data_IF_901127723993
#
_entry.id   IF_901127723993
#
_cell.length_a   1.000
_cell.length_b   1.000
_cell.length_c   1.000
_cell.angle_alpha   90.00
_cell.angle_beta   90.00
_cell.angle_gamma   90.00
#
_symmetry.space_group_name_H-M   'P 1'
#
loop_
_entity.id
_entity.type
_entity.pdbx_description
1 polymer ?
#
# COMPACT_ATOMS: atom_id res chain seq x y z
N UNK A 1 6.33 25.46 10.38
CA UNK A 1 5.03 25.46 10.05
C UNK A 1 4.42 24.54 9.46
N UNK A 2 3.13 24.27 9.40
CA UNK A 2 3.22 22.56 9.38
C UNK A 2 3.17 22.53 8.01
N UNK A 3 3.53 20.42 7.94
CA UNK A 3 3.78 19.70 6.56
C UNK A 3 2.74 20.17 5.53
N UNK A 4 1.61 20.22 5.74
CA UNK A 4 0.51 20.52 4.77
C UNK A 4 -0.75 21.03 5.51
N UNK A 5 -1.31 21.79 4.66
CA UNK A 5 -3.48 22.67 5.46
C UNK A 5 -3.98 21.67 5.43
N UNK A 6 -4.76 21.85 6.65
CA UNK A 6 -5.79 21.21 7.53
C UNK A 6 -6.87 21.97 7.43
N UNK A 7 -7.96 21.67 6.19
CA UNK A 7 -8.80 22.61 6.07
C UNK A 7 -9.98 22.75 7.09
N UNK A 8 -10.87 23.61 7.18
CA UNK A 8 -12.35 23.09 8.06
C UNK A 8 -13.18 21.94 7.82
N UNK A 9 -13.21 21.75 6.34
CA UNK A 9 -13.56 20.41 6.04
C UNK A 9 -12.98 18.81 5.99
N UNK A 10 -12.21 19.04 6.66
CA UNK A 10 -11.20 18.05 7.22
C UNK A 10 -11.28 17.55 8.07
N UNK A 11 -11.34 18.67 8.77
CA UNK A 11 -11.77 18.59 10.57
C UNK A 11 -13.35 18.38 10.67
N UNK A 12 -14.13 18.73 10.42
CA UNK A 12 -15.46 18.29 10.42
C UNK A 12 -15.57 16.66 9.88
N UNK A 13 -15.40 16.04 8.93
CA UNK A 13 -14.70 14.97 8.57
C UNK A 13 -14.54 14.28 9.30
N UNK A 14 -13.13 14.59 9.69
CA UNK A 14 -12.59 13.60 11.00
C UNK A 14 -13.33 13.55 12.19
N UNK A 15 -13.80 14.90 12.99
CA UNK A 15 -14.42 14.42 14.01
C UNK A 15 -15.81 14.08 13.71
N UNK A 16 -16.83 14.15 13.27
CA UNK A 16 -18.43 13.71 13.30
C UNK A 16 -17.94 12.83 12.21
N UNK A 17 -17.44 12.10 11.63
CA UNK A 17 -17.31 10.86 10.89
C UNK A 17 -16.01 9.77 11.49
N UNK A 18 -15.29 10.10 11.61
CA UNK A 18 -13.72 9.33 11.69
C UNK A 18 -12.99 9.19 12.68
N UNK A 19 -13.52 10.31 14.19
CA UNK A 19 -12.74 10.30 15.20
C UNK A 19 -12.82 9.01 16.64
N UNK A 20 -14.85 8.71 16.22
CA UNK A 20 -15.57 7.61 17.54
C UNK A 20 -15.40 6.61 16.57
N UNK A 21 -15.15 6.34 15.42
CA UNK A 21 -14.95 5.15 14.22
C UNK A 21 -13.74 4.45 14.74
N UNK A 22 -12.96 5.43 14.70
CA UNK A 22 -11.21 4.47 14.57
C UNK A 22 -10.98 4.02 15.95
N UNK A 23 -10.50 3.13 16.06
CA UNK A 23 -9.63 2.73 17.70
C UNK A 23 -8.31 4.18 17.64
N UNK A 24 -7.93 3.68 19.22
CA UNK A 24 -7.37 4.60 19.90
C UNK A 24 -5.45 4.34 19.12
N UNK A 25 -5.57 3.47 18.65
CA UNK A 25 -4.40 2.67 18.30
C UNK A 25 -4.46 2.20 16.71
N UNK A 26 -3.90 2.81 15.95
CA UNK A 26 -3.16 2.77 14.59
C UNK A 26 -2.27 2.19 14.05
N UNK A 27 -2.02 0.73 12.87
CA UNK A 27 -0.65 0.54 12.53
C UNK A 27 -1.12 0.09 10.96
N UNK A 28 -0.70 1.66 10.32
CA UNK A 28 -0.44 1.52 8.77
C UNK A 28 0.58 0.12 8.54
N UNK A 29 -0.10 -0.72 7.68
CA UNK A 29 1.11 -1.42 6.82
C UNK A 29 1.52 -1.44 5.47
N UNK A 30 1.57 -0.34 4.83
CA UNK A 30 1.76 0.00 3.83
C UNK A 30 1.99 1.59 3.52
N UNK A 31 3.44 1.83 3.75
CA UNK A 31 3.61 3.57 3.85
C UNK A 31 5.11 3.30 3.26
N UNK A 32 5.36 4.76 2.54
CA UNK A 32 6.72 4.71 2.16
C UNK A 32 7.51 5.68 2.93
N UNK A 33 8.74 6.25 3.32
CA UNK A 33 9.30 6.66 3.57
C UNK A 33 10.80 6.69 2.30
N UNK A 34 11.43 7.80 2.37
CA UNK A 34 12.11 8.14 1.33
C UNK A 34 12.74 9.93 1.38
N UNK A 35 14.13 9.97 0.93
CA UNK A 35 14.83 10.83 0.83
C UNK A 35 15.10 11.52 -0.76
N UNK A 36 14.75 12.44 -1.26
CA UNK A 36 15.04 12.04 -2.51
C UNK A 36 16.51 12.31 -3.25
N UNK A 37 17.53 13.12 -2.23
CA UNK A 37 18.66 13.51 -1.97
C UNK A 37 19.47 11.90 -2.38
N UNK A 38 19.13 10.45 -1.99
CA UNK A 38 19.37 9.12 -1.70
C UNK A 38 18.34 8.60 -3.33
N UNK A 39 17.77 8.98 -3.88
CA UNK A 39 17.45 8.56 -5.24
C UNK A 39 18.57 8.05 -6.50
N UNK A 40 18.21 7.16 -6.41
CA UNK A 40 19.11 6.93 -7.95
C UNK A 40 18.65 7.58 -9.33
N UNK A 41 19.43 8.53 -9.71
CA UNK A 41 19.21 9.27 -10.96
C UNK A 41 18.66 8.01 -11.62
N UNK A 42 17.50 8.29 -12.16
CA UNK A 42 16.48 7.91 -13.31
C UNK A 42 17.15 8.10 -14.61
N UNK A 43 17.67 7.16 -15.15
CA UNK A 43 18.07 7.09 -16.18
C UNK A 43 16.94 7.25 -17.30
N UNK A 44 16.95 8.42 -18.10
CA UNK A 44 16.37 8.82 -19.01
C UNK A 44 15.62 7.68 -20.13
N UNK A 45 14.44 7.13 -20.27
CA UNK A 45 13.48 6.04 -20.95
C UNK A 45 14.49 6.49 -22.06
N UNK A 46 14.70 4.96 -22.57
CA UNK A 46 14.81 4.72 -24.11
C UNK A 46 14.07 5.10 -24.88
N UNK A 47 13.92 5.32 -26.21
CA UNK A 47 12.71 5.15 -27.37
C UNK A 47 12.28 3.86 -27.33
N UNK A 48 10.83 3.79 -26.86
CA UNK A 48 9.87 2.54 -26.66
C UNK A 48 10.03 1.94 -25.79
N UNK A 49 10.44 2.44 -24.22
CA UNK A 49 10.19 1.95 -23.15
C UNK A 49 8.96 3.08 -22.37
N UNK A 50 8.23 2.25 -21.98
CA UNK A 50 6.71 2.89 -21.01
C UNK A 50 7.06 3.11 -19.77
N UNK A 51 6.38 4.39 -18.92
CA UNK A 51 6.63 4.55 -17.71
C UNK A 51 5.53 3.93 -17.12
N UNK A 52 6.03 2.51 -16.16
CA UNK A 52 5.33 1.86 -15.30
C UNK A 52 5.23 2.15 -14.15
N UNK A 53 5.60 3.33 -13.44
CA UNK A 53 5.00 4.13 -12.04
C UNK A 53 4.34 5.29 -12.57
N UNK A 54 3.35 4.90 -11.37
CA UNK A 54 2.76 7.07 -11.21
C UNK A 54 3.80 8.01 -10.45
N UNK A 55 3.51 9.12 -11.23
CA UNK A 55 4.35 10.33 -10.70
C UNK A 55 3.45 10.76 -9.49
N UNK A 56 2.54 10.33 -9.47
CA UNK A 56 1.41 11.17 -8.25
C UNK A 56 2.28 11.37 -6.61
N UNK A 57 3.26 10.31 -6.39
CA UNK A 57 4.02 10.82 -4.76
C UNK A 57 5.09 11.62 -5.29
N UNK A 58 5.28 12.07 -6.01
CA UNK A 58 6.37 13.16 -7.00
C UNK A 58 5.93 14.38 -6.53
N UNK A 59 4.57 15.11 -6.65
CA UNK A 59 3.23 15.57 -6.89
C UNK A 59 2.97 16.27 -5.49
N UNK A 60 2.64 14.99 -4.76
CA UNK A 60 2.37 14.98 -3.16
C UNK A 60 3.75 15.12 -2.19
N UNK A 61 5.11 14.68 -2.71
CA UNK A 61 6.24 15.19 -2.01
C UNK A 61 7.13 14.37 -2.59
N UNK A 62 8.26 15.51 -2.64
CA UNK A 62 9.76 15.33 -2.80
C UNK A 62 10.08 14.68 -2.08
N UNK A 63 10.38 14.82 -0.74
CA UNK A 63 10.51 13.75 0.27
C UNK A 63 9.85 13.21 0.94
N UNK A 64 9.49 12.05 1.90
CA UNK A 64 8.88 11.62 2.90
C UNK A 64 9.47 11.18 3.84
N UNK A 65 10.28 11.86 4.57
CA UNK A 65 10.71 11.79 5.97
C UNK A 65 10.01 10.62 6.98
N UNK A 66 11.02 9.95 7.66
CA UNK A 66 9.93 9.78 8.87
C UNK A 66 9.37 10.93 9.68
N UNK A 67 10.07 11.56 9.94
CA UNK A 67 9.71 12.80 10.11
C UNK A 67 7.97 13.34 9.70
N UNK A 68 8.20 13.75 8.23
CA UNK A 68 7.28 14.27 7.46
C UNK A 68 6.04 12.89 7.46
N UNK A 69 6.15 11.82 7.72
CA UNK A 69 5.32 10.75 7.93
C UNK A 69 4.93 10.74 9.23
N UNK A 70 5.14 11.43 10.48
CA UNK A 70 4.96 11.13 11.99
C UNK A 70 4.32 12.46 11.98
N UNK A 71 4.66 13.42 11.23
CA UNK A 71 3.53 14.91 11.26
C UNK A 71 2.54 14.32 10.03
N UNK A 72 2.27 13.97 9.55
CA UNK A 72 1.42 13.71 8.60
C UNK A 72 0.15 13.05 9.58
N UNK A 73 0.66 12.07 10.36
CA UNK A 73 -0.07 11.10 11.23
C UNK A 73 -0.46 11.90 12.31
N UNK A 74 0.09 12.91 12.66
CA UNK A 74 -0.35 13.66 14.18
C UNK A 74 -1.38 15.17 13.26
N UNK A 75 -1.45 15.32 12.55
CA UNK A 75 -2.00 16.29 10.99
C UNK A 75 -3.74 15.44 11.03
N UNK A 76 -3.45 14.48 10.77
CA UNK A 76 -4.47 13.69 9.98
C UNK A 76 -5.21 12.63 11.04
N UNK A 77 -4.91 12.32 11.94
CA UNK A 77 -5.36 11.51 13.02
C UNK A 77 -5.15 12.03 14.53
N UNK A 78 -5.70 13.40 14.60
CA UNK A 78 -5.27 13.95 16.05
C UNK A 78 -5.62 13.10 17.40
N UNK A 79 -5.28 12.91 18.20
CA UNK A 79 -5.12 12.03 19.13
C UNK A 79 -5.14 10.41 19.43
N UNK A 80 -4.77 10.13 18.46
CA UNK A 80 -4.95 8.55 17.94
C UNK A 80 -3.11 8.40 18.05
N UNK A 81 -2.40 7.25 18.63
CA UNK A 81 -1.19 6.59 18.36
C UNK A 81 -1.19 5.74 17.48
N UNK A 82 -0.35 6.40 15.93
CA UNK A 82 -0.55 5.74 14.75
C UNK A 82 1.42 5.25 14.54
N UNK A 83 1.11 4.08 14.24
CA UNK A 83 2.03 3.73 13.66
C UNK A 83 2.58 3.04 11.87
N UNK A 84 3.34 2.78 11.99
CA UNK A 84 3.79 2.05 10.39
C UNK A 84 4.55 0.91 10.18
N UNK A 85 4.10 -0.01 9.35
CA UNK A 85 5.15 -0.83 8.82
C UNK A 85 5.82 0.26 7.72
N UNK A 86 6.79 -0.01 7.69
CA UNK A 86 7.81 1.01 6.83
C UNK A 86 8.54 0.85 5.76
N UNK A 87 8.48 1.09 3.99
CA UNK A 87 9.78 0.48 3.19
C UNK A 87 9.66 1.94 2.53
N UNK A 88 11.23 1.87 1.27
CA UNK A 88 11.34 2.60 0.62
C UNK A 88 10.13 3.22 -0.86
N UNK A 89 10.27 3.65 -1.12
CA UNK A 89 9.60 4.07 -2.44
C UNK A 89 9.69 3.09 -3.85
N UNK A 90 9.25 3.10 -4.87
CA UNK A 90 9.20 2.27 -6.15
C UNK A 90 10.84 2.20 -6.98
N UNK A 91 11.32 3.31 -6.23
CA UNK A 91 12.36 4.00 -7.12
C UNK A 91 13.64 3.86 -6.25
N UNK A 92 13.52 3.05 -5.26
CA UNK A 92 14.59 3.26 -4.53
C UNK A 92 16.00 2.43 -4.66
N UNK A 93 16.83 3.14 -4.16
CA UNK A 93 18.44 3.20 -4.25
C UNK A 93 18.74 1.88 -2.90
N UNK A 94 19.65 1.73 -2.96
CA UNK A 94 20.29 0.98 -1.60
C UNK A 94 20.52 1.74 -0.36
N UNK A 95 20.81 3.59 -0.81
CA UNK A 95 20.59 4.52 0.15
C UNK A 95 19.48 4.42 0.71
N UNK A 96 18.43 4.72 0.26
CA UNK A 96 17.34 4.35 0.60
C UNK A 96 16.72 3.45 1.49
N UNK A 97 16.75 2.19 0.98
CA UNK A 97 17.34 0.83 2.04
C UNK A 97 17.78 1.58 3.32
N UNK A 98 19.16 1.64 3.24
CA UNK A 98 19.63 2.20 4.69
C UNK A 98 19.35 3.28 5.38
N UNK A 99 18.93 4.17 4.93
CA UNK A 99 17.85 5.25 5.20
C UNK A 99 16.59 4.37 6.26
N UNK A 100 16.05 3.68 5.62
CA UNK A 100 14.66 2.76 6.27
C UNK A 100 15.56 2.31 7.18
N UNK A 101 16.73 1.73 7.43
CA UNK A 101 16.97 0.72 8.31
C UNK A 101 17.20 1.76 9.33
N UNK A 102 18.08 2.70 9.04
CA UNK A 102 18.02 3.74 10.18
C UNK A 102 16.83 4.18 10.47
N UNK A 103 16.15 5.21 10.13
CA UNK A 103 14.95 5.44 10.73
C UNK A 103 14.02 4.55 11.04
N UNK A 104 13.83 3.07 10.77
CA UNK A 104 13.53 2.04 11.66
C UNK A 104 13.60 1.88 12.96
N UNK A 105 15.24 1.64 13.30
CA UNK A 105 15.69 1.28 14.67
C UNK A 105 15.31 3.28 15.95
N UNK A 106 15.57 4.27 14.80
CA UNK A 106 15.26 5.16 15.76
C UNK A 106 13.71 5.99 15.82
N UNK A 107 12.53 5.21 15.25
CA UNK A 107 11.78 5.62 15.24
C UNK A 107 10.74 4.47 16.26
N UNK A 108 11.47 2.91 16.18
CA UNK A 108 11.10 1.71 16.42
C UNK A 108 9.45 1.14 15.47
N UNK A 109 9.68 1.87 14.32
CA UNK A 109 8.74 1.33 13.58
C UNK A 109 9.37 0.36 12.82
N UNK A 110 8.55 -1.10 12.69
CA UNK A 110 8.66 -1.88 11.79
C UNK A 110 9.28 -1.76 10.11
N UNK A 111 9.98 -2.76 9.70
CA UNK A 111 10.36 -2.28 8.15
C UNK A 111 10.58 -3.65 7.53
N UNK A 112 9.75 -3.31 5.81
CA UNK A 112 11.00 -4.22 5.16
C UNK A 112 11.59 -4.26 4.16
N UNK A 113 12.28 -4.88 3.60
CA UNK A 113 13.64 -4.90 2.51
C UNK A 113 12.85 -4.25 1.47
N UNK A 114 13.27 -3.13 0.70
CA UNK A 114 13.13 -3.12 -0.77
C UNK A 114 14.21 -4.28 -2.00
N UNK A 115 14.04 -5.08 -2.04
CA UNK A 115 14.64 -6.47 -2.73
C UNK A 115 14.33 -5.97 -4.40
N UNK A 116 15.62 -6.43 -4.54
CA UNK A 116 15.52 -6.29 -6.46
C UNK A 116 15.71 -7.71 -6.73
N UNK A 117 14.64 -7.87 -7.89
CA UNK A 117 15.16 -9.42 -8.73
C UNK A 117 16.68 -10.24 -8.93
N UNK A 118 17.59 -9.03 -9.08
CA UNK A 118 18.56 -9.73 -9.17
C UNK A 118 19.18 -9.96 -8.11
N UNK A 119 19.46 -9.74 -7.00
CA UNK A 119 20.18 -9.98 -5.59
C UNK A 119 19.51 -11.67 -5.43
N UNK A 120 20.68 -12.02 -5.05
CA UNK A 120 20.70 -13.80 -4.68
C UNK A 120 19.87 -13.89 -3.50
N UNK A 121 19.22 -14.99 -3.03
CA UNK A 121 18.66 -15.48 -2.03
C UNK A 121 19.75 -14.80 -0.51
N UNK A 122 20.63 -14.92 -0.77
CA UNK A 122 21.53 -15.09 0.46
C UNK A 122 22.05 -13.56 0.82
N UNK A 123 22.31 -12.88 0.17
CA UNK A 123 22.21 -11.42 -0.03
C UNK A 123 20.97 -10.83 0.60
N UNK A 124 19.93 -10.94 -0.30
CA UNK A 124 18.50 -10.48 0.11
C UNK A 124 18.30 -11.01 1.84
N UNK A 125 18.73 -12.18 2.63
CA UNK A 125 18.81 -12.56 4.09
C UNK A 125 19.74 -11.70 4.26
N UNK A 126 20.47 -11.26 4.13
CA UNK A 126 21.79 -11.12 4.83
C UNK A 126 21.47 -9.57 5.00
N UNK A 127 20.90 -8.61 4.30
CA UNK A 127 20.42 -7.56 4.05
C UNK A 127 19.28 -7.17 5.20
N UNK A 128 18.10 -8.50 5.26
CA UNK A 128 17.13 -8.59 5.94
C UNK A 128 17.54 -8.87 7.62
N UNK A 129 18.58 -9.69 7.65
CA UNK A 129 19.03 -10.04 9.14
C UNK A 129 19.90 -8.35 9.61
N UNK A 130 20.61 -8.10 8.85
CA UNK A 130 21.38 -6.61 9.25
C UNK A 130 20.95 -5.07 9.60
N UNK A 131 19.41 -5.42 8.67
CA UNK A 131 18.34 -4.16 9.03
C UNK A 131 17.70 -4.25 9.87
N UNK A 132 17.46 -5.95 10.09
CA UNK A 132 16.12 -5.66 11.01
C UNK A 132 14.45 -5.87 10.46
N UNK A 133 14.82 -6.20 9.31
CA UNK A 133 13.91 -6.21 8.35
C UNK A 133 12.93 -7.29 8.51
N UNK A 134 11.46 -7.44 8.24
CA UNK A 134 10.15 -8.14 8.45
C UNK A 134 10.12 -9.08 7.49
N UNK A 135 10.57 -8.42 6.31
CA UNK A 135 10.37 -9.47 4.84
C UNK A 135 10.78 -8.54 3.91
N UNK A 136 10.44 -8.53 2.26
CA UNK A 136 10.62 -7.60 1.43
C UNK A 136 9.31 -7.07 0.92
N UNK A 137 9.61 -5.86 0.03
CA UNK A 137 8.91 -5.45 -0.76
C UNK A 137 9.55 -4.97 -2.43
N UNK A 138 8.69 -5.39 -3.61
CA UNK A 138 8.92 -5.12 -4.64
C UNK A 138 8.03 -4.25 -5.62
N UNK A 139 8.25 -4.15 -7.01
CA UNK A 139 7.37 -3.56 -7.51
C UNK A 139 7.62 -4.15 -9.18
N UNK A 140 6.94 -3.52 -9.70
CA UNK A 140 6.46 -4.27 -10.99
C UNK A 140 8.09 -3.58 -12.11
N UNK A 141 8.22 -2.38 -11.94
CA UNK A 141 9.01 -1.34 -12.79
C UNK A 141 10.86 -2.33 -12.20
N UNK A 142 10.75 -2.87 -11.16
CA UNK A 142 11.45 -3.85 -11.19
C UNK A 142 11.82 -5.16 -11.92
N UNK A 143 10.97 -5.67 -12.79
CA UNK A 143 10.67 -6.23 -14.28
C UNK A 143 11.77 -5.94 -15.19
N UNK A 144 12.28 -6.94 -16.13
CA UNK A 144 13.10 -6.71 -17.19
C UNK A 144 12.04 -5.86 -18.38
N UNK A 145 12.72 -4.24 -18.40
CA UNK A 145 12.41 -3.26 -18.87
C UNK A 145 12.06 -3.65 -20.63
N UNK A 146 12.31 -4.68 -20.90
CA UNK A 146 11.94 -5.04 -22.08
C UNK A 146 10.45 -6.08 -22.49
N UNK A 147 10.08 -6.20 -20.63
CA UNK A 147 8.81 -6.44 -21.31
C UNK A 147 7.55 -5.65 -21.20
N UNK A 148 6.29 -5.37 -22.40
CA UNK A 148 5.37 -4.70 -21.93
C UNK A 148 4.55 -5.24 -20.32
N UNK A 149 4.09 -3.97 -20.20
CA UNK A 149 3.42 -4.06 -18.75
C UNK A 149 2.27 -5.08 -18.23
N UNK A 150 1.54 -5.52 -19.56
CA UNK A 150 0.34 -6.39 -19.73
C UNK A 150 0.93 -7.10 -19.45
N UNK A 151 2.28 -7.89 -19.85
CA UNK A 151 3.33 -9.51 -19.72
C UNK A 151 4.02 -9.33 -18.85
N UNK A 152 4.27 -8.48 -17.94
CA UNK A 152 4.87 -8.82 -16.25
C UNK A 152 4.21 -9.29 -15.73
N UNK A 153 4.67 -10.76 -14.97
CA UNK A 153 4.19 -11.32 -14.09
C UNK A 153 4.65 -11.09 -12.33
N UNK A 154 4.69 -11.84 -11.59
CA UNK A 154 4.80 -11.51 -10.23
C UNK A 154 6.24 -11.99 -10.12
N UNK A 155 6.19 -13.35 -10.68
CA UNK A 155 7.59 -13.90 -10.80
C UNK A 155 9.11 -13.19 -11.40
N UNK A 156 8.84 -11.67 -12.53
CA UNK A 156 9.53 -11.23 -13.06
C UNK A 156 10.23 -10.22 -12.26
N UNK A 157 9.50 -9.89 -10.64
CA UNK A 157 10.24 -9.16 -9.48
C UNK A 157 10.30 -9.53 -8.15
N UNK A 158 9.25 -10.56 -8.18
CA UNK A 158 9.78 -11.33 -6.99
C UNK A 158 10.07 -13.00 -7.32
N UNK A 159 11.15 -12.95 -7.78
CA UNK A 159 11.68 -14.32 -8.14
C UNK A 159 11.72 -15.78 -7.60
N UNK A 160 11.69 -17.04 -7.87
CA UNK A 160 11.32 -18.18 -6.97
C UNK A 160 12.34 -18.37 -5.76
N UNK A 161 13.55 -18.11 -6.54
CA UNK A 161 14.07 -18.04 -5.44
C UNK A 161 14.56 -17.20 -3.69
N UNK A 162 14.08 -15.84 -4.29
CA UNK A 162 13.78 -15.07 -3.22
C UNK A 162 11.87 -15.49 -2.07
N UNK A 163 11.75 -15.95 -3.11
CA UNK A 163 10.24 -16.37 -2.08
C UNK A 163 10.56 -17.47 -1.69
N UNK A 164 10.91 -17.97 -1.58
CA UNK A 164 11.53 -19.83 -1.65
C UNK A 164 12.45 -18.93 -0.19
N UNK A 165 13.13 -17.93 -0.09
CA UNK A 165 13.90 -17.83 1.17
C UNK A 165 13.18 -17.29 2.22
N UNK A 166 12.13 -16.65 1.57
CA UNK A 166 10.99 -15.80 2.67
C UNK A 166 10.04 -16.57 3.19
N UNK A 167 9.94 -17.97 2.60
CA UNK A 167 9.17 -19.30 3.35
C UNK A 167 9.98 -19.57 4.41
N UNK A 168 11.22 -20.35 4.04
CA UNK A 168 12.51 -21.06 4.66
C UNK A 168 12.19 -19.49 6.47
N UNK A 169 12.43 -18.21 5.92
CA UNK A 169 12.61 -17.40 7.31
C UNK A 169 11.45 -17.17 7.39
N UNK A 170 9.83 -17.75 7.28
CA UNK A 170 8.67 -17.20 7.63
C UNK A 170 8.17 -15.68 7.36
N UNK A 171 9.21 -14.73 6.60
CA UNK A 171 8.78 -13.54 6.38
C UNK A 171 7.73 -12.57 5.32
N UNK A 172 7.33 -11.40 5.80
CA UNK A 172 6.21 -10.84 5.07
C UNK A 172 6.45 -10.55 3.74
N UNK A 173 5.80 -10.70 2.76
CA UNK A 173 5.96 -10.40 1.42
C UNK A 173 4.96 -9.44 1.03
N UNK A 174 4.64 -7.99 0.64
CA UNK A 174 4.09 -7.19 0.50
C UNK A 174 3.91 -6.92 -1.57
N UNK A 175 3.07 -7.73 -1.59
CA UNK A 175 2.83 -7.89 -2.88
C UNK A 175 1.76 -6.70 -3.63
N UNK A 176 2.22 -6.12 -4.85
CA UNK A 176 1.88 -5.26 -5.71
C UNK A 176 1.17 -5.69 -6.92
N UNK A 177 0.06 -6.51 -7.44
CA UNK A 177 0.14 -6.96 -8.28
C UNK A 177 0.02 -6.21 -9.76
N UNK A 178 1.01 -7.06 -10.61
CA UNK A 178 1.56 -6.19 -12.30
C UNK A 178 0.65 -5.53 -13.00
N UNK A 179 -0.42 -6.83 -13.10
CA UNK A 179 -1.39 -6.42 -14.19
C UNK A 179 -2.16 -5.58 -14.51
N UNK A 180 -2.60 -4.75 -16.00
CA UNK A 180 -3.69 -3.87 -15.60
C UNK A 180 -5.11 -4.64 -15.65
N UNK A 181 -5.33 -6.16 -15.69
CA UNK A 181 -6.58 -6.64 -15.26
C UNK A 181 -6.69 -6.78 -14.00
N UNK A 182 -6.03 -6.33 -13.09
CA UNK A 182 -5.73 -5.82 -11.69
C UNK A 182 -6.84 -7.32 -10.79
N UNK A 183 -7.10 -7.71 -9.49
CA UNK A 183 -7.40 -8.81 -8.70
C UNK A 183 -8.01 -9.45 -10.00
N UNK A 184 -9.05 -9.61 -10.75
CA UNK A 184 -9.74 -10.52 -11.60
C UNK A 184 -8.45 -10.88 -12.54
N UNK A 185 -7.33 -10.55 -12.98
CA UNK A 185 -6.53 -11.01 -13.61
C UNK A 185 -6.41 -12.40 -13.65
N UNK A 186 -6.52 -13.05 -14.56
CA UNK A 186 -6.07 -14.73 -14.38
C UNK A 186 -5.03 -14.78 -14.12
N UNK A 187 -3.60 -14.24 -14.84
CA UNK A 187 -2.20 -14.99 -14.38
C UNK A 187 -2.23 -14.25 -12.88
N UNK A 188 -2.44 -13.32 -12.30
CA UNK A 188 -2.63 -12.81 -11.13
C UNK A 188 -2.80 -13.09 -10.47
N UNK A 189 -4.00 -14.12 -10.04
CA UNK A 189 -4.62 -15.00 -9.49
C UNK A 189 -3.65 -16.47 -9.70
N UNK A 190 -3.42 -16.66 -10.98
CA UNK A 190 -2.81 -18.33 -11.15
C UNK A 190 -1.07 -18.07 -9.93
N UNK A 191 -0.59 -17.29 -10.11
CA UNK A 191 0.81 -16.90 -9.51
C UNK A 191 0.35 -16.43 -8.09
N UNK A 192 -0.60 -15.77 -7.68
CA UNK A 192 -0.63 -16.08 -6.19
C UNK A 192 -0.88 -17.16 -5.40
N UNK A 193 -2.09 -18.09 -6.16
CA UNK A 193 -2.39 -19.36 -5.96
C UNK A 193 -0.91 -20.22 -5.99
N UNK A 194 -0.36 -20.39 -7.09
CA UNK A 194 1.19 -20.41 -7.61
C UNK A 194 2.33 -20.64 -5.44
N UNK A 195 2.20 -18.88 -5.27
CA UNK A 195 3.03 -18.59 -4.32
C UNK A 195 2.65 -19.32 -2.92
N UNK A 196 1.22 -19.67 -2.61
CA UNK A 196 0.53 -20.39 -1.54
C UNK A 196 0.57 -21.49 -1.44
N UNK A 197 0.92 -22.30 -2.79
CA UNK A 197 0.94 -23.68 -2.58
C UNK A 197 2.54 -23.80 -2.84
N UNK A 198 3.72 -23.35 -3.32
CA UNK A 198 4.80 -23.50 -3.21
C UNK A 198 5.58 -22.85 -2.17
N UNK A 199 5.19 -22.03 -1.33
CA UNK A 199 5.58 -21.16 -0.58
C UNK A 199 5.12 -21.09 0.55
N UNK A 200 4.38 -21.73 1.48
CA UNK A 200 3.00 -22.18 2.49
C UNK A 200 3.30 -21.17 4.12
N UNK A 201 4.59 -20.45 4.51
CA UNK A 201 5.29 -20.05 5.15
C UNK A 201 5.31 -18.12 4.93
N UNK A 202 5.56 -18.50 3.74
CA UNK A 202 5.25 -16.81 3.30
C UNK A 202 4.20 -16.22 3.90
N UNK A 203 4.35 -15.13 4.73
CA UNK A 203 3.15 -14.32 4.89
C UNK A 203 2.52 -13.02 3.79
N UNK A 204 2.10 -13.68 3.08
CA UNK A 204 1.46 -13.11 2.14
C UNK A 204 0.88 -12.08 1.79
N UNK A 205 0.76 -10.64 1.86
CA UNK A 205 0.13 -9.28 1.39
C UNK A 205 -0.26 -9.34 0.49
N UNK A 206 -1.73 -8.72 -0.15
CA UNK A 206 -2.24 -8.61 -1.30
C UNK A 206 -2.46 -7.28 -1.30
N UNK A 207 -1.56 -6.30 -2.11
CA UNK A 207 -1.62 -4.44 -1.85
C UNK A 207 -2.57 -4.16 -2.16
N UNK A 208 -3.25 -3.15 -1.71
CA UNK A 208 -4.46 -2.37 -2.34
C UNK A 208 -5.67 -3.32 -2.67
N UNK A 209 -5.59 -4.61 -2.18
CA UNK A 209 -6.85 -5.36 -2.76
C UNK A 209 -6.87 -5.98 -4.24
N UNK A 210 -5.49 -6.42 -4.47
CA UNK A 210 -5.28 -6.25 -5.78
C UNK A 210 -5.57 -5.15 -6.89
N UNK A 211 -5.55 -4.36 -6.09
CA UNK A 211 -5.93 -2.95 -6.97
C UNK A 211 -7.14 -2.74 -8.11
N UNK A 212 -8.23 -3.49 -7.06
CA UNK A 212 -9.66 -3.54 -7.16
C UNK A 212 -10.19 -2.35 -6.68
N UNK A 213 -9.80 -0.97 -8.27
CA UNK A 213 -10.22 -0.03 -7.63
C UNK A 213 -11.52 0.54 -8.09
N UNK A 214 -12.28 -0.06 -8.76
CA UNK A 214 -13.46 -0.09 -9.19
C UNK A 214 -14.26 -1.71 -8.96
N UNK A 215 -15.82 -1.52 -8.90
CA UNK A 215 -16.40 -2.90 -8.86
C UNK A 215 -15.90 -4.00 -9.97
N UNK A 216 -16.19 -3.86 -11.47
CA UNK A 216 -15.65 -5.00 -12.33
C UNK A 216 -14.00 -5.30 -12.15
N UNK A 217 -13.21 -5.15 -11.45
CA UNK A 217 -12.09 -5.07 -11.14
C UNK A 217 -11.97 -6.32 -10.15
N UNK A 218 -12.96 -6.61 -9.34
CA UNK A 218 -13.20 -7.82 -8.10
C UNK A 218 -13.50 -8.92 -9.15
N UNK A 219 -14.47 -8.74 -10.13
CA UNK A 219 -15.01 -9.79 -10.73
C UNK A 219 -15.01 -11.22 -9.99
N UNK A 220 -14.68 -12.28 -10.79
CA UNK A 220 -14.89 -13.38 -10.15
C UNK A 220 -13.76 -14.22 -9.09
N UNK A 221 -12.58 -13.35 -8.71
CA UNK A 221 -11.42 -13.34 -8.06
C UNK A 221 -11.79 -14.09 -7.13
N UNK A 222 -12.59 -13.89 -6.00
CA UNK A 222 -12.72 -14.45 -4.56
C UNK A 222 -13.14 -16.08 -4.67
N UNK A 223 -13.55 -16.58 -5.91
CA UNK A 223 -13.79 -17.65 -6.43
C UNK A 223 -12.33 -18.54 -6.17
N UNK A 224 -11.23 -18.05 -6.57
CA UNK A 224 -9.99 -18.55 -6.69
C UNK A 224 -9.14 -18.47 -5.16
N UNK A 225 -9.60 -17.33 -4.92
CA UNK A 225 -8.65 -16.73 -3.60
C UNK A 225 -8.99 -17.00 -2.33
N UNK A 226 -10.52 -17.62 -2.40
CA UNK A 226 -10.90 -18.51 -1.33
C UNK A 226 -10.42 -19.85 -0.59
N UNK A 227 -9.88 -20.22 -1.89
CA UNK A 227 -8.85 -21.68 -1.51
C UNK A 227 -7.85 -21.30 -1.08
N UNK A 228 -7.08 -20.07 -0.47
CA UNK A 228 -6.02 -19.59 0.27
C UNK A 228 -6.91 -19.25 2.04
N UNK A 229 -6.94 -19.26 2.71
CA UNK A 229 -8.00 -18.73 3.52
C UNK A 229 -6.69 -17.82 4.08
N UNK A 230 -5.51 -17.87 4.22
CA UNK A 230 -4.27 -17.47 4.83
C UNK A 230 -3.58 -16.36 4.11
N UNK A 231 -4.50 -15.62 3.33
CA UNK A 231 -3.92 -14.80 2.45
C UNK A 231 -4.04 -13.02 3.59
N UNK A 232 -3.44 -12.27 3.08
CA UNK A 232 -3.49 -11.11 4.13
C UNK A 232 -4.08 -10.41 2.68
N UNK A 233 -4.75 -9.08 3.08
CA UNK A 233 -4.48 -8.00 2.24
C UNK A 233 -4.78 -6.78 2.82
N UNK A 234 -4.28 -5.88 2.49
CA UNK A 234 -4.66 -4.59 2.89
C UNK A 234 -5.55 -3.64 1.59
N UNK A 235 -6.21 -2.27 2.27
CA UNK A 235 -7.14 -1.31 1.50
C UNK A 235 -6.59 -0.42 1.10
N UNK A 236 -5.53 -0.29 1.23
CA UNK A 236 -4.75 1.10 1.07
C UNK A 236 -4.67 1.52 -0.33
N UNK A 237 -5.36 3.12 -0.36
CA UNK A 237 -5.51 3.54 -1.61
C UNK A 237 -6.65 2.90 -2.39
N UNK A 238 -7.82 2.23 -1.41
CA UNK A 238 -8.87 2.05 -2.16
C UNK A 238 -9.94 2.64 -1.37
N UNK A 239 -10.66 3.26 -2.68
CA UNK A 239 -12.25 3.90 -2.45
C UNK A 239 -13.07 3.32 -2.73
N UNK A 240 -13.00 2.27 -3.50
CA UNK A 240 -14.25 1.22 -3.97
C UNK A 240 -15.33 0.99 -2.74
N UNK A 241 -15.86 1.27 -2.12
CA UNK A 241 -16.55 0.56 -1.43
C UNK A 241 -17.21 -0.81 -1.30
N UNK A 242 -17.01 -1.62 -2.79
CA UNK A 242 -17.61 -3.03 -3.18
C UNK A 242 -16.58 -3.30 -2.88
N UNK A 243 -15.68 -3.23 -3.71
CA UNK A 243 -14.43 -4.00 -3.46
C UNK A 243 -13.78 -4.59 -1.95
N UNK A 244 -13.73 -3.49 -0.87
CA UNK A 244 -13.82 -3.14 0.33
C UNK A 244 -14.67 -4.27 1.09
N UNK A 245 -15.86 -4.25 0.67
CA UNK A 245 -17.24 -5.28 1.66
C UNK A 245 -16.41 -6.48 0.90
N UNK A 246 -16.11 -7.06 -0.45
CA UNK A 246 -16.43 -8.24 -0.52
C UNK A 246 -14.45 -8.72 0.01
N UNK A 247 -13.72 -8.20 -0.02
CA UNK A 247 -12.57 -8.87 0.73
C UNK A 247 -13.25 -8.76 2.26
N UNK A 248 -13.35 -7.74 2.80
CA UNK A 248 -14.08 -8.30 4.34
C UNK A 248 -15.26 -9.68 4.26
N UNK A 249 -16.04 -9.75 3.46
CA UNK A 249 -16.85 -10.47 3.64
C UNK A 249 -16.46 -12.37 2.94
N UNK A 250 -15.77 -12.75 2.29
CA UNK A 250 -14.34 -13.37 1.67
C UNK A 250 -13.36 -14.15 2.39
N UNK A 251 -12.78 -12.82 2.57
CA UNK A 251 -11.57 -12.76 3.02
C UNK A 251 -11.84 -13.09 5.33
N UNK A 252 -12.81 -12.09 5.41
CA UNK A 252 -13.05 -12.00 6.83
C UNK A 252 -12.28 -10.77 7.45
N UNK A 253 -12.23 -9.94 8.60
CA UNK A 253 -11.90 -9.33 9.19
C UNK A 253 -10.49 -9.32 9.46
N UNK A 254 -10.13 -10.61 9.89
CA UNK A 254 -9.06 -10.81 10.77
C UNK A 254 -8.03 -11.30 9.36
N UNK A 255 -8.36 -11.02 8.11
CA UNK A 255 -7.02 -10.78 7.34
C UNK A 255 -7.57 -9.91 6.51
N UNK A 256 -8.17 -8.47 7.05
CA UNK A 256 -7.70 -7.56 6.23
C UNK A 256 -7.14 -7.19 6.66
N UNK A 257 -6.12 -5.44 6.66
CA UNK A 257 -5.55 -4.88 7.50
C UNK A 257 -5.84 -3.05 6.44
N UNK A 258 -5.24 -2.09 7.80
CA UNK A 258 -5.57 -0.92 7.01
C UNK A 258 -3.78 -0.21 6.64
N UNK A 259 -4.19 0.41 5.20
CA UNK A 259 -2.42 0.76 5.22
C UNK A 259 -3.42 1.95 4.57
N UNK A 260 -2.19 3.07 4.19
CA UNK A 260 -2.26 4.74 3.79
C UNK A 260 -1.65 4.92 2.13
N UNK A 261 -0.59 3.66 2.08
CA UNK A 261 0.03 4.25 0.82
C UNK A 261 0.95 5.65 1.03
N UNK A 262 0.78 6.17 2.38
CA UNK A 262 2.08 7.45 1.99
C UNK A 262 2.70 7.53 1.75
N UNK A 263 2.86 8.69 0.91
CA UNK A 263 2.69 10.33 0.58
C UNK A 263 1.13 10.24 -0.33
N UNK A 264 0.72 9.31 -0.86
CA UNK A 264 -0.03 9.27 -1.96
C UNK A 264 -1.70 9.87 -1.24
N UNK A 265 -2.13 8.88 -0.27
CA UNK A 265 -2.91 9.48 0.84
C UNK A 265 -3.19 10.48 1.66
N UNK A 266 -2.01 11.89 1.63
CA UNK A 266 -2.05 12.76 1.89
C UNK A 266 -2.26 13.90 1.00
N UNK A 267 -2.80 13.40 -0.35
CA UNK A 267 -3.20 13.64 -1.51
C UNK A 267 -4.92 14.03 -0.87
N UNK A 268 -5.47 15.34 -1.44
CA UNK A 268 -7.10 16.09 -1.98
C UNK A 268 -7.15 15.14 -2.92
N UNK A 269 -8.16 14.15 -3.04
CA UNK A 269 -9.07 14.18 -3.95
C UNK A 269 -10.28 12.98 -3.59
N UNK A 270 -10.99 12.62 -4.67
CA UNK A 270 -12.63 12.31 -4.31
C UNK A 270 -12.01 11.47 -5.35
N UNK A 271 -12.48 10.07 -5.43
CA UNK A 271 -12.24 8.94 -6.26
C UNK A 271 -13.66 8.23 -6.54
N UNK A 272 -14.05 8.93 -7.92
CA UNK A 272 -15.17 8.32 -8.67
C UNK A 272 -14.84 7.18 -9.76
N UNK A 273 -16.14 6.58 -9.98
CA UNK A 273 -15.91 5.45 -10.83
C UNK A 273 -16.80 6.08 -12.36
N UNK A 274 -16.02 6.21 -13.01
CA UNK A 274 -16.77 6.35 -14.88
C UNK A 274 -16.32 5.22 -15.42
N UNK A 275 -17.43 5.27 -16.23
CA UNK A 275 -16.61 4.24 -17.96
C UNK A 275 -15.94 2.64 -17.39
N UNK A 276 -16.04 2.43 -16.29
CA UNK A 276 -15.06 1.18 -16.30
C UNK A 276 -13.99 1.20 -15.39
N UNK A 277 -13.76 2.62 -15.61
CA UNK A 277 -12.26 3.23 -14.51
C UNK A 277 -12.40 3.99 -13.32
N UNK A 278 -11.77 4.14 -12.48
CA UNK A 278 -11.19 5.58 -11.62
C UNK A 278 -11.14 6.97 -11.96
N UNK A 279 -11.84 7.69 -11.31
CA UNK A 279 -11.03 9.27 -12.17
C UNK A 279 -10.70 9.90 -10.60
N UNK A 280 -9.79 10.46 -10.15
CA UNK A 280 -9.71 11.30 -9.46
C UNK A 280 -9.93 12.41 -9.23
N UNK A 281 -11.04 13.33 -8.67
CA UNK A 281 -11.61 14.78 -8.52
C UNK A 281 -10.34 15.09 -7.62
N UNK A 282 -9.98 16.47 -7.82
CA UNK A 282 -8.96 16.92 -7.12
C UNK A 282 -9.39 18.61 -7.25
N UNK A 283 -8.68 19.48 -6.70
CA UNK A 283 -8.85 20.79 -6.59
C UNK A 283 -7.80 21.16 -7.84
N UNK A 284 -7.87 22.44 -8.16
CA UNK A 284 -7.50 22.97 -9.24
C UNK A 284 -6.38 23.42 -8.95
N UNK A 285 -4.84 23.21 -10.00
CA UNK A 285 -3.90 24.11 -9.36
C UNK A 285 -3.19 22.87 -8.41
N UNK A 286 -3.72 21.93 -7.80
CA UNK A 286 -2.68 21.85 -6.83
C UNK A 286 -1.49 20.59 -7.31
N UNK A 287 -1.75 19.81 -8.46
CA UNK A 287 -0.86 18.73 -8.72
C UNK A 287 -0.57 19.25 -9.68
N UNK A 288 -0.45 20.20 -10.41
CA UNK A 288 0.32 20.40 -11.65
C UNK A 288 -0.32 20.37 -12.56
N UNK A 289 -0.14 20.14 -13.56
CA UNK A 289 -0.76 19.59 -15.23
C UNK A 289 -1.23 17.77 -15.30
N UNK A 290 -2.27 18.26 -15.08
CA UNK A 290 -3.34 16.48 -14.72
C UNK A 290 -3.47 16.07 -15.89
N UNK A 291 -3.31 17.09 -17.41
CA UNK A 291 -3.68 16.54 -19.07
C UNK A 291 -2.44 15.46 -18.98
N UNK A 292 -1.85 14.79 -18.58
CA UNK A 292 -0.91 13.87 -18.54
C UNK A 292 -1.27 12.53 -17.98
N UNK A 293 -2.45 12.60 -17.02
CA UNK A 293 -2.99 11.51 -16.68
C UNK A 293 -4.03 11.49 -16.40
N UNK A 294 -4.94 10.42 -17.24
CA UNK A 294 -6.25 10.27 -17.59
C UNK A 294 -7.24 9.97 -16.39
N UNK A 295 -6.44 9.75 -15.16
CA UNK A 295 -7.31 8.98 -14.08
C UNK A 295 -7.25 10.45 -12.53
N UNK A 296 -6.99 11.91 -13.52
CA UNK A 296 -7.00 13.02 -12.38
C UNK A 296 -7.66 13.72 -13.66
N UNK A 297 -8.48 14.88 -12.73
CA UNK A 297 -10.15 15.70 -13.09
C UNK A 297 -9.64 16.88 -11.96
N UNK A 298 -9.63 17.90 -12.51
CA UNK A 298 -9.93 18.98 -11.43
C UNK A 298 -11.65 19.58 -11.81
N UNK A 299 -11.54 19.50 -10.19
CA UNK A 299 -12.92 20.14 -10.00
C UNK A 299 -13.13 21.44 -10.41
N UNK A 300 -14.08 22.45 -10.21
CA UNK A 300 -14.43 24.00 -9.86
C UNK A 300 -13.86 24.15 -8.37
N UNK A 301 -13.74 25.50 -8.09
CA UNK A 301 -13.14 25.92 -6.81
C UNK A 301 -14.63 25.31 -5.68
N UNK A 302 -16.10 25.75 -6.05
CA UNK A 302 -16.77 25.00 -5.17
C UNK A 302 -16.74 23.96 -4.67
N UNK A 303 -17.07 22.78 -5.87
CA UNK A 303 -16.50 21.83 -5.47
C UNK A 303 -15.40 21.40 -4.44
N UNK A 304 -14.05 22.41 -5.04
CA UNK A 304 -12.69 21.69 -4.54
C UNK A 304 -13.26 22.18 -3.01
N UNK A 305 -13.93 22.70 -2.60
CA UNK A 305 -14.15 22.99 -0.86
C UNK A 305 -14.76 21.90 -0.49
N UNK A 306 -15.15 20.90 -1.10
CA UNK A 306 -15.68 19.86 0.25
C UNK A 306 -14.76 18.50 -0.97
N UNK A 307 -13.72 18.78 -1.20
CA UNK A 307 -12.29 17.46 -1.74
C UNK A 307 -11.28 17.46 -0.35
N UNK A 308 -11.71 16.12 0.39
CA UNK A 308 -10.88 16.01 1.55
C UNK A 308 -9.66 15.12 1.10
N UNK A 309 -8.77 14.94 2.15
CA UNK A 309 -7.84 13.96 2.18
C UNK A 309 -8.11 12.10 1.49
N UNK A 310 -7.50 12.33 0.63
CA UNK A 310 -7.77 10.71 -0.14
C UNK A 310 -7.45 9.25 1.22
N UNK A 311 -7.33 9.66 2.63
CA UNK A 311 -7.46 8.88 3.27
C UNK A 311 -8.34 8.41 4.45
N UNK A 312 -8.82 10.24 4.05
CA UNK A 312 -10.44 10.28 4.89
C UNK A 312 -11.85 9.37 3.64
N UNK A 313 -11.62 9.97 2.62
CA UNK A 313 -12.39 9.02 0.94
C UNK A 313 -12.07 7.57 1.34
N UNK A 314 -10.42 7.29 1.53
CA UNK A 314 -11.08 5.38 1.91
C UNK A 314 -11.50 5.28 2.75
N UNK A 315 -11.10 5.55 4.23
CA UNK A 315 -11.94 5.49 5.78
C UNK A 315 -13.15 5.69 5.41
N UNK A 316 -13.33 6.13 4.96
CA UNK A 316 -15.35 6.73 4.44
C UNK A 316 -15.88 5.74 4.15
N UNK A 317 -15.21 4.88 3.17
CA UNK A 317 -15.74 3.90 2.41
C UNK A 317 -15.46 2.27 2.73
N UNK A 318 -14.30 2.08 3.97
CA UNK A 318 -14.30 0.99 5.10
C UNK A 318 -15.51 1.20 6.11
N UNK A 319 -15.63 2.48 6.81
CA UNK A 319 -16.77 2.67 7.73
C UNK A 319 -18.33 2.04 6.94
N UNK A 320 -18.50 2.61 5.76
CA UNK A 320 -19.76 2.16 5.21
C UNK A 320 -19.86 0.67 4.41
N UNK A 321 -18.37 -0.03 4.33
CA UNK A 321 -17.99 -1.86 4.18
C UNK A 321 -18.38 -2.07 5.72
N UNK A 322 -18.01 -1.52 6.66
CA UNK A 322 -18.33 -1.96 8.09
C UNK A 322 -19.63 -2.35 8.64
N UNK A 323 -20.49 -0.96 7.98
CA UNK A 323 -21.60 -0.64 8.46
C UNK A 323 -22.53 -1.78 7.35
N UNK A 324 -22.04 -2.20 5.89
CA UNK A 324 -23.42 -2.69 5.05
C UNK A 324 -22.65 -4.55 5.94
N UNK A 325 -21.89 -4.78 6.27
CA UNK A 325 -21.53 -6.43 6.88
C UNK A 325 -21.79 -6.46 8.64
N UNK A 326 -22.56 -5.54 9.27
CA UNK A 326 -22.52 -5.25 10.20
C UNK A 326 -21.55 -5.48 11.36
N UNK A 327 -20.29 -5.11 10.99
CA UNK A 327 -18.74 -5.49 12.11
C UNK A 327 -19.01 -4.53 12.65
N UNK A 328 -18.25 -5.44 14.14
CA UNK A 328 -18.24 -4.91 15.40
C UNK A 328 -16.93 -4.40 15.90
N UNK A 329 -17.35 -3.28 16.81
CA UNK A 329 -15.72 -2.57 16.95
C UNK A 329 -14.75 -3.42 17.01
N UNK A 330 -14.56 -4.50 17.66
CA UNK A 330 -13.86 -5.39 17.62
C UNK A 330 -13.00 -5.88 16.71
N UNK A 331 -14.12 -5.66 15.09
CA UNK A 331 -13.83 -6.70 14.14
C UNK A 331 -12.98 -4.79 13.39
N UNK A 332 -13.34 -3.66 13.84
CA UNK A 332 -12.66 -2.78 13.08
C UNK A 332 -11.69 -2.58 13.98
N UNK A 333 -11.52 -2.66 15.23
CA UNK A 333 -9.45 -2.68 15.46
C UNK A 333 -9.05 -3.50 15.44
N UNK A 334 -9.36 -4.28 14.96
CA UNK A 334 -8.25 -5.80 14.60
C UNK A 334 -8.04 -5.62 13.01
N UNK A 335 -9.05 -4.79 12.09
CA UNK A 335 -8.45 -4.26 10.85
C UNK A 335 -7.69 -3.30 10.97
N UNK A 336 -7.57 -2.49 11.57
CA UNK A 336 -6.93 -1.01 11.92
C UNK A 336 -5.44 -1.23 12.36
N UNK A 337 -5.36 -2.15 13.53
CA UNK A 337 -4.54 -2.65 14.47
C UNK A 337 -3.64 -4.25 14.64
N UNK A 338 -5.17 -4.77 15.33
CA UNK A 338 -4.24 -6.11 15.77
C UNK A 338 -4.02 -7.10 14.61
N UNK A 339 -4.40 -7.34 13.78
CA UNK A 339 -3.62 -7.70 12.39
C UNK A 339 -2.36 -7.85 12.13
N UNK A 340 -2.52 -6.81 11.77
CA UNK A 340 -0.87 -5.87 11.64
C UNK A 340 0.09 -6.19 12.96
N UNK A 341 -0.22 -5.95 13.90
CA UNK A 341 0.29 -6.63 14.93
C UNK A 341 1.03 -7.90 15.57
N UNK A 342 -0.13 -8.69 14.97
CA UNK A 342 -0.12 -10.63 15.15
C UNK A 342 0.59 -10.41 13.92
N UNK A 343 0.88 -10.01 12.52
CA UNK A 343 1.44 -10.75 11.19
C UNK A 343 2.96 -10.27 11.69
N UNK A 344 3.39 -9.04 12.01
CA UNK A 344 4.68 -8.20 12.51
C UNK A 344 5.47 -8.74 13.89
N UNK A 345 4.87 -9.25 14.96
CA UNK A 345 5.42 -10.25 15.39
C UNK A 345 5.50 -11.08 14.98
N UNK A 346 4.14 -12.18 13.94
CA UNK A 346 4.66 -13.56 13.74
C UNK A 346 6.25 -13.59 13.06
N UNK A 347 5.97 -12.30 11.80
CA UNK A 347 7.51 -12.60 10.85
C UNK A 347 8.48 -12.22 11.94
N UNK A 348 8.74 -11.35 13.05
CA UNK A 348 9.47 -11.48 14.00
C UNK A 348 10.32 -12.57 14.72
N UNK A 349 9.03 -13.03 15.20
CA UNK A 349 9.36 -14.47 16.03
C UNK A 349 10.26 -15.51 14.88
N UNK A 350 9.39 -15.85 13.51
CA UNK A 350 10.36 -16.40 12.81
C UNK A 350 11.60 -16.12 12.09
N UNK A 351 12.30 -14.68 11.80
CA UNK A 351 12.92 -14.54 11.68
C UNK A 351 14.31 -14.42 12.59
N UNK A 352 14.19 -13.85 13.96
CA UNK A 352 14.79 -13.59 14.67
C UNK A 352 14.79 -14.57 15.81
N UNK A 353 14.00 -15.46 15.97
CA UNK A 353 13.50 -16.36 17.26
C UNK A 353 13.36 -15.07 18.57
N UNK A 354 12.48 -14.07 18.53
CA UNK A 354 12.02 -13.16 19.76
C UNK A 354 10.81 -12.26 19.95
#
# INVERSE_FOLDING_TARGET
MALFEVTPYDRKIYEEELRDFLPDKILDVHTHVWLDALREKKKSLTSGEVKRVVTWPDLVALDNSIEDLQETYRLMFPGKDVKALIFTNADSSAANNEYVKEVSRRSGFPALYFSRPEQSADEMEQKIREGGFLGIKSYLDMAPRYLPQAEIRIFDFFPKHQLKRMDEMGGIVMLHIPRNGRLKDPVNLAQIMEIKAEFPNVRLIIAHIGRAYVDSDVGNAFETLDQAPDLMYDFCANCCEFAITEVLRHAGPKHVMFGTDMPILRMRCRRIQENGTYINLIPPGLYGDPSQDSHLLEVNAEEAESITFFAYEELLAFKRACQTLGLTKQDVEDVMYNNAVNLIEGARRSIYGK
#
